data_IF_296233457101
#
_entry.id   IF_296233457101
#
_cell.length_a   1.000
_cell.length_b   1.000
_cell.length_c   1.000
_cell.angle_alpha   90.00
_cell.angle_beta   90.00
_cell.angle_gamma   90.00
#
_symmetry.space_group_name_H-M   'P 1'
#
loop_
_entity.id
_entity.type
_entity.pdbx_description
1 polymer ?
#
# COMPACT_ATOMS: atom_id res chain seq x y z
N UNK A 1 22.87 15.12 0.60
CA UNK A 1 22.42 14.53 1.76
C UNK A 1 21.63 15.59 1.97
N UNK A 2 20.16 14.98 2.11
CA UNK A 2 18.97 15.86 2.08
C UNK A 2 19.02 16.81 3.62
N UNK A 3 18.83 17.99 3.54
CA UNK A 3 19.09 18.88 4.38
C UNK A 3 17.47 19.41 5.04
N UNK A 4 17.24 18.61 5.53
CA UNK A 4 15.64 18.42 6.31
C UNK A 4 15.71 17.14 7.10
N UNK A 5 16.74 16.62 6.92
CA UNK A 5 16.97 15.07 8.06
C UNK A 5 18.07 15.93 9.10
N UNK A 6 17.91 17.59 9.30
CA UNK A 6 18.93 17.45 10.65
C UNK A 6 17.45 18.49 11.14
N UNK A 7 16.03 18.25 10.52
CA UNK A 7 15.27 18.99 11.40
C UNK A 7 14.00 17.82 11.47
N UNK A 8 15.07 16.60 11.34
CA UNK A 8 13.73 15.17 11.64
C UNK A 8 12.77 15.08 13.01
N UNK A 9 13.73 15.63 14.05
CA UNK A 9 12.45 15.94 15.53
C UNK A 9 11.78 16.70 15.57
N UNK A 10 12.22 17.76 15.21
CA UNK A 10 10.86 18.84 14.70
C UNK A 10 10.28 18.64 13.91
N UNK A 11 10.09 17.72 12.61
CA UNK A 11 9.22 17.21 12.11
C UNK A 11 8.32 16.52 12.33
N UNK A 12 8.78 15.61 13.37
CA UNK A 12 7.70 14.52 14.11
C UNK A 12 7.17 15.38 15.27
N UNK A 13 7.43 16.20 15.97
CA UNK A 13 6.91 16.86 16.66
C UNK A 13 6.20 17.68 16.17
N UNK A 14 6.10 18.02 14.98
CA UNK A 14 5.06 19.22 14.63
C UNK A 14 4.03 18.41 13.99
N UNK A 15 4.20 16.65 13.71
CA UNK A 15 3.04 16.00 13.96
C UNK A 15 2.39 15.20 14.89
N UNK A 16 2.66 15.06 15.81
CA UNK A 16 2.51 14.53 17.00
C UNK A 16 1.55 15.87 17.88
N UNK A 17 2.07 17.57 17.78
CA UNK A 17 1.24 18.54 18.60
C UNK A 17 0.50 19.38 17.20
N UNK A 18 0.45 18.33 16.12
CA UNK A 18 -0.41 19.38 14.50
C UNK A 18 -0.28 20.24 14.60
N UNK A 19 1.10 20.77 15.30
CA UNK A 19 1.47 22.42 14.69
C UNK A 19 3.04 22.54 13.83
N UNK A 20 2.40 23.50 12.59
CA UNK A 20 4.29 23.64 12.14
C UNK A 20 5.26 24.39 12.85
N UNK A 21 6.17 23.91 13.22
CA UNK A 21 7.11 24.57 13.86
C UNK A 21 7.71 26.11 13.06
N UNK A 22 8.23 27.06 13.32
CA UNK A 22 8.48 28.15 13.20
C UNK A 22 10.07 27.63 12.57
N UNK A 23 11.13 26.71 13.04
CA UNK A 23 12.66 26.33 12.57
C UNK A 23 12.10 24.96 11.43
N UNK A 24 11.46 24.97 11.19
CA UNK A 24 10.72 24.52 9.73
C UNK A 24 10.77 25.44 8.45
N UNK A 25 10.49 26.84 8.87
CA UNK A 25 10.07 27.61 7.69
C UNK A 25 11.45 27.68 6.75
N UNK A 26 12.28 27.26 7.34
CA UNK A 26 13.89 27.43 6.44
C UNK A 26 13.82 25.87 5.19
N UNK A 27 13.32 24.83 5.79
CA UNK A 27 13.00 23.75 4.92
C UNK A 27 12.51 23.80 3.78
N UNK A 28 13.33 23.38 2.68
CA UNK A 28 12.23 23.49 1.21
C UNK A 28 11.01 22.33 1.50
N UNK A 29 10.14 22.34 1.17
CA UNK A 29 9.04 21.36 1.52
C UNK A 29 8.67 21.12 -0.19
N UNK A 30 9.42 21.19 -1.10
CA UNK A 30 9.47 20.96 -2.06
C UNK A 30 10.76 19.85 -2.93
N UNK A 31 11.50 19.83 -1.65
CA UNK A 31 12.61 19.24 -2.36
C UNK A 31 12.74 17.62 -1.98
N UNK A 32 11.36 17.17 -1.50
CA UNK A 32 11.36 15.79 -1.02
C UNK A 32 9.49 15.60 -0.42
N UNK A 33 9.20 14.87 -1.38
CA UNK A 33 7.53 14.01 -1.33
C UNK A 33 7.10 13.63 -0.04
N UNK A 34 7.79 13.46 0.82
CA UNK A 34 7.76 13.31 2.46
C UNK A 34 7.26 14.62 3.50
N UNK A 35 8.02 15.70 3.18
CA UNK A 35 8.03 16.94 3.74
C UNK A 35 6.38 17.47 2.77
N UNK A 36 6.29 17.28 1.58
CA UNK A 36 4.71 17.22 1.26
C UNK A 36 3.46 16.66 2.26
N UNK A 37 3.63 15.49 2.18
CA UNK A 37 2.68 14.94 3.05
C UNK A 37 2.85 15.40 4.64
N UNK A 38 4.30 15.21 5.51
CA UNK A 38 3.89 16.22 6.54
C UNK A 38 3.26 17.18 6.93
N UNK A 39 3.72 17.95 5.83
CA UNK A 39 2.07 19.33 5.56
C UNK A 39 1.24 19.16 5.40
N UNK A 40 1.13 18.58 4.32
CA UNK A 40 -0.73 18.04 4.56
C UNK A 40 -1.44 17.55 5.37
N UNK A 41 -0.68 17.05 6.62
CA UNK A 41 -1.19 16.17 7.51
C UNK A 41 -1.49 17.29 8.46
N UNK A 42 -0.43 18.35 8.59
CA UNK A 42 -0.77 19.27 9.61
C UNK A 42 -1.49 20.42 9.16
N UNK A 43 -1.30 20.84 8.38
CA UNK A 43 -2.42 21.64 7.58
C UNK A 43 -3.99 21.04 7.24
N UNK A 44 -4.37 19.86 8.03
CA UNK A 44 -5.24 18.71 7.52
C UNK A 44 -5.70 18.95 6.53
N UNK A 45 -5.15 18.78 5.79
CA UNK A 45 -5.63 18.13 4.18
C UNK A 45 -5.37 16.84 4.39
N UNK A 46 -6.27 15.77 4.93
CA UNK A 46 -5.90 14.37 5.28
C UNK A 46 -6.46 13.62 4.03
N UNK A 47 -7.52 14.32 2.87
CA UNK A 47 -7.74 13.80 2.11
C UNK A 47 -6.22 13.60 1.21
N UNK A 48 -5.93 14.77 0.83
CA UNK A 48 -4.58 14.77 -0.18
C UNK A 48 -3.33 13.42 0.70
N UNK A 49 -3.10 13.94 2.22
CA UNK A 49 -2.30 12.98 2.64
C UNK A 49 -2.40 11.60 2.39
N UNK A 50 -3.66 11.18 2.84
CA UNK A 50 -4.06 9.81 2.26
C UNK A 50 -4.06 9.16 0.84
N UNK A 51 -4.26 9.82 0.19
CA UNK A 51 -4.18 9.85 -1.05
C UNK A 51 -3.02 10.08 -2.05
N UNK A 52 -2.14 10.09 -1.23
CA UNK A 52 -0.84 10.46 -1.98
C UNK A 52 0.10 9.13 -1.98
N UNK A 53 0.85 9.00 -2.81
CA UNK A 53 1.40 7.77 -3.20
C UNK A 53 2.19 7.14 -2.29
N UNK A 54 2.86 7.59 -1.55
CA UNK A 54 3.54 7.14 -0.60
C UNK A 54 2.93 6.86 0.50
N UNK A 55 1.54 7.39 0.82
CA UNK A 55 -0.07 6.32 1.54
C UNK A 55 -0.32 5.36 0.91
N UNK A 56 -0.43 5.13 -0.19
CA UNK A 56 -1.15 4.38 -1.35
C UNK A 56 0.03 2.89 -0.69
N UNK A 57 1.42 3.60 -0.99
CA UNK A 57 2.23 2.58 -0.85
C UNK A 57 2.50 2.04 -0.16
N UNK A 58 2.59 2.39 1.37
CA UNK A 58 2.63 2.09 2.48
C UNK A 58 1.22 1.25 3.05
N UNK A 59 0.03 1.44 2.20
CA UNK A 59 -1.14 0.91 2.72
C UNK A 59 -1.64 -0.18 1.75
N UNK A 60 -0.73 -0.39 1.02
CA UNK A 60 -0.53 -2.28 -0.21
C UNK A 60 -1.02 -3.29 0.68
N UNK A 61 -2.05 -3.69 0.06
CA UNK A 61 -2.81 -5.05 0.40
C UNK A 61 -1.80 -6.22 0.78
N UNK A 62 -1.62 -6.77 1.18
CA UNK A 62 -0.48 -8.09 0.70
C UNK A 62 -1.23 -9.66 0.74
N UNK A 63 -2.66 -9.46 0.72
CA UNK A 63 -3.41 -10.42 1.29
C UNK A 63 -4.59 -10.79 -0.12
N UNK A 64 -4.78 -12.25 0.11
CA UNK A 64 -5.59 -12.87 -0.73
C UNK A 64 -7.18 -13.25 -0.06
N UNK A 65 -6.77 -13.52 0.93
CA UNK A 65 -8.17 -13.87 2.27
C UNK A 65 -9.00 -12.32 2.65
N UNK A 66 -10.15 -12.97 3.38
CA UNK A 66 -11.11 -11.79 3.82
C UNK A 66 -10.88 -11.21 4.99
N UNK A 67 -10.31 -9.57 4.60
CA UNK A 67 -9.94 -8.64 5.92
C UNK A 67 -10.57 -8.78 6.81
N UNK A 68 -11.83 -8.88 7.11
CA UNK A 68 -13.48 -8.91 7.73
C UNK A 68 -13.37 -10.24 8.12
N UNK A 69 -13.36 -10.74 9.72
CA UNK A 69 -14.69 -11.81 9.43
C UNK A 69 -16.19 -11.93 9.24
N UNK A 70 -16.96 -13.04 8.98
CA UNK A 70 -18.65 -12.68 9.46
C UNK A 70 -18.83 -11.66 9.99
N UNK A 71 -18.55 -11.50 11.74
CA UNK A 71 -18.99 -10.84 12.64
C UNK A 71 -18.50 -9.57 12.23
N UNK A 72 -17.91 -9.09 11.31
CA UNK A 72 -17.20 -7.48 10.99
C UNK A 72 -15.66 -7.70 11.93
N UNK A 73 -15.49 -8.45 12.78
CA UNK A 73 -13.77 -7.98 13.10
C UNK A 73 -13.00 -8.26 11.88
N UNK A 74 -11.59 -7.68 12.52
CA UNK A 74 -10.42 -7.58 11.89
C UNK A 74 -10.18 -8.92 11.87
N UNK A 75 -10.01 -9.96 10.68
CA UNK A 75 -9.60 -11.29 10.56
C UNK A 75 -8.05 -11.88 10.70
N UNK A 76 -7.35 -11.22 12.29
CA UNK A 76 -6.21 -11.76 12.09
C UNK A 76 -5.41 -10.68 12.80
N UNK A 77 -3.79 -10.44 12.27
CA UNK A 77 -3.35 -9.55 12.55
C UNK A 77 -2.45 -8.22 11.48
N UNK A 78 -2.56 -7.35 12.06
CA UNK A 78 -2.32 -5.94 10.94
C UNK A 78 -1.32 -6.44 10.04
N UNK A 79 -0.22 -6.64 10.36
CA UNK A 79 1.30 -6.99 9.90
C UNK A 79 1.17 -8.45 8.90
N UNK A 80 0.43 -8.67 9.03
CA UNK A 80 0.05 -9.90 7.85
C UNK A 80 -0.67 -9.31 6.33
N UNK A 81 -1.64 -8.40 6.48
CA UNK A 81 -2.20 -7.55 6.14
C UNK A 81 -1.13 -6.33 5.20
N UNK A 82 -0.77 -5.55 5.71
CA UNK A 82 -0.44 -4.65 5.68
C UNK A 82 1.60 -4.72 5.94
N UNK A 83 2.32 -4.82 4.63
CA UNK A 83 3.72 -5.07 5.02
C UNK A 83 4.20 -3.73 5.93
N UNK A 84 3.45 -2.53 5.88
CA UNK A 84 4.09 -1.37 6.28
C UNK A 84 5.65 -0.83 5.49
N UNK A 85 6.00 -1.57 4.50
CA UNK A 85 7.35 -1.72 3.75
C UNK A 85 7.30 -0.07 2.86
N UNK A 86 8.40 0.50 2.51
CA UNK A 86 7.98 1.61 1.67
C UNK A 86 9.44 1.19 1.08
N UNK A 87 9.47 1.53 -0.24
CA UNK A 87 10.69 1.28 -0.90
C UNK A 87 11.69 2.84 -1.00
N UNK A 88 11.47 3.28 -0.41
CA UNK A 88 12.44 4.88 0.19
C UNK A 88 13.68 4.38 -0.19
N UNK A 89 14.89 5.08 -0.96
CA UNK A 89 16.17 5.49 -0.77
C UNK A 89 16.95 5.74 0.86
N UNK A 90 15.86 6.35 1.44
CA UNK A 90 16.33 6.28 2.96
C UNK A 90 15.45 5.89 3.89
N UNK A 91 15.62 4.95 4.83
CA UNK A 91 14.70 4.60 6.07
C UNK A 91 14.32 5.59 6.69
N UNK A 92 14.99 6.29 7.37
CA UNK A 92 14.59 7.53 8.19
C UNK A 92 13.38 8.43 7.34
N UNK A 93 13.40 8.62 6.05
CA UNK A 93 12.20 8.84 5.65
C UNK A 93 11.27 7.56 5.33
N UNK A 94 11.17 7.05 5.30
CA UNK A 94 10.13 5.30 5.58
C UNK A 94 9.64 5.71 7.05
N UNK A 95 10.46 5.77 7.81
CA UNK A 95 9.75 6.01 9.29
C UNK A 95 9.02 6.99 9.43
N UNK A 96 9.51 8.59 8.83
CA UNK A 96 8.46 9.72 9.08
C UNK A 96 7.49 9.70 8.02
N UNK A 97 7.01 8.88 6.91
CA UNK A 97 6.16 8.40 6.65
C UNK A 97 5.70 7.65 6.95
N UNK A 98 5.72 6.78 7.87
CA UNK A 98 4.96 5.67 8.76
C UNK A 98 4.23 6.73 9.69
N UNK A 99 4.99 7.04 10.60
CA UNK A 99 4.36 8.48 11.48
C UNK A 99 3.51 9.36 10.74
N UNK A 100 3.70 9.93 9.70
CA UNK A 100 2.85 10.97 9.24
C UNK A 100 1.47 10.27 8.66
N UNK A 101 1.68 9.17 8.11
CA UNK A 101 0.42 8.07 7.90
C UNK A 101 -0.77 7.67 8.88
N UNK A 102 0.29 7.44 9.82
CA UNK A 102 -0.55 6.68 11.34
C UNK A 102 -1.19 8.07 12.04
N UNK A 103 -0.76 9.11 11.86
CA UNK A 103 -0.96 10.25 12.42
C UNK A 103 -2.47 10.70 11.67
N UNK A 104 -1.72 10.33 10.21
CA UNK A 104 -3.16 10.89 9.42
C UNK A 104 -4.41 9.92 9.70
N UNK A 105 -4.34 9.02 9.71
CA UNK A 105 -5.25 7.88 9.94
C UNK A 105 -6.05 8.65 11.30
N UNK A 106 -5.50 8.03 12.24
CA UNK A 106 -5.88 8.56 13.51
C UNK A 106 -6.95 10.24 13.46
N UNK A 107 -6.54 11.42 12.68
CA UNK A 107 -7.14 12.20 12.66
C UNK A 107 -8.34 12.33 11.46
N UNK A 108 -8.50 11.54 10.78
CA UNK A 108 -9.15 11.06 9.87
C UNK A 108 -10.71 9.86 10.88
N UNK A 109 -9.95 9.04 11.51
CA UNK A 109 -10.69 8.16 12.80
C UNK A 109 -11.54 9.23 13.57
N UNK A 110 -10.63 10.47 14.40
CA UNK A 110 -11.62 11.44 14.71
C UNK A 110 -12.44 12.46 14.32
N UNK A 111 -12.27 12.90 12.93
CA UNK A 111 -13.01 13.56 12.34
C UNK A 111 -14.44 12.63 11.84
N UNK A 112 -13.78 11.91 11.40
CA UNK A 112 -15.38 10.78 11.05
C UNK A 112 -16.50 10.59 12.00
N UNK A 113 -15.47 10.25 13.70
CA UNK A 113 -16.45 9.88 14.28
C UNK A 113 -17.06 10.97 15.51
N UNK A 114 -15.95 12.39 15.40
CA UNK A 114 -16.49 13.58 16.63
C UNK A 114 -16.48 14.75 16.01
N UNK A 115 -16.03 15.38 14.74
CA UNK A 115 -15.41 16.65 15.01
C UNK A 115 -16.06 17.27 13.79
N UNK A 116 -16.70 16.45 12.83
CA UNK A 116 -17.43 16.54 11.47
C UNK A 116 -16.71 18.21 10.98
N UNK A 117 -16.74 17.83 9.94
CA UNK A 117 -17.04 17.70 8.48
C UNK A 117 -16.89 16.32 8.22
N UNK A 118 -17.59 15.99 6.94
CA UNK A 118 -17.73 14.85 6.34
C UNK A 118 -16.32 14.32 5.52
N UNK A 119 -15.71 13.68 6.23
CA UNK A 119 -14.03 13.12 5.24
C UNK A 119 -14.56 12.42 4.27
N UNK A 120 -14.63 13.10 3.08
CA UNK A 120 -15.42 12.38 1.72
C UNK A 120 -13.73 11.96 1.50
N UNK A 121 -13.20 10.40 2.03
CA UNK A 121 -12.47 9.63 1.42
C UNK A 121 -12.86 8.50 1.04
N UNK A 122 -12.64 8.16 -0.19
CA UNK A 122 -13.03 6.56 -0.78
C UNK A 122 -11.96 5.27 -0.28
N UNK A 123 -12.64 4.67 1.00
CA UNK A 123 -11.62 4.61 1.92
C UNK A 123 -11.04 2.62 0.55
N UNK A 124 -12.04 2.45 -0.50
CA UNK A 124 -11.22 1.69 -1.31
C UNK A 124 -10.01 1.90 -2.41
N UNK A 125 -9.99 3.46 -2.49
CA UNK A 125 -8.75 4.07 -3.15
C UNK A 125 -7.82 4.17 -2.50
N UNK A 126 -7.38 4.41 -1.24
CA UNK A 126 -6.76 4.28 -0.56
C UNK A 126 -5.99 3.09 -0.29
N UNK A 127 -6.89 1.98 0.03
CA UNK A 127 -6.18 0.51 -0.26
C UNK A 127 -5.98 -0.13 -1.48
N UNK A 128 -4.52 0.28 -1.92
CA UNK A 128 -4.20 -0.52 -3.16
C UNK A 128 -4.27 -2.49 -2.97
N UNK A 129 -5.04 -2.49 -3.42
CA UNK A 129 -5.42 -4.29 -3.49
C UNK A 129 -4.51 -4.13 -4.72
N UNK A 130 -3.19 -5.28 -4.66
CA UNK A 130 -2.83 -5.62 -5.71
C UNK A 130 -3.52 -6.40 -6.46
N UNK A 131 -3.80 -6.07 -7.90
CA UNK A 131 -4.68 -6.69 -8.93
C UNK A 131 -3.74 -7.88 -8.88
N UNK A 132 -4.33 -9.31 -8.99
CA UNK A 132 -3.49 -10.85 -8.83
C UNK A 132 -3.16 -10.52 -10.43
N UNK A 133 -1.73 -11.16 -10.45
CA UNK A 133 -1.28 -11.26 -11.64
C UNK A 133 -1.85 -11.70 -12.79
N UNK A 134 -2.47 -10.58 -13.67
CA UNK A 134 -3.50 -11.66 -14.69
C UNK A 134 -2.31 -12.86 -15.32
N UNK A 135 -3.55 -13.91 -15.14
CA UNK A 135 -3.22 -14.95 -15.19
C UNK A 135 -2.52 -15.15 -17.02
N UNK A 136 -1.55 -14.89 -17.60
CA UNK A 136 -1.18 -14.89 -18.85
C UNK A 136 -1.88 -16.27 -19.35
N UNK A 137 -2.82 -16.21 -20.07
CA UNK A 137 -3.90 -17.00 -20.78
C UNK A 137 -2.93 -18.45 -21.16
N UNK A 138 -2.87 -19.66 -20.54
CA UNK A 138 -2.05 -20.35 -20.75
C UNK A 138 -2.48 -21.29 -21.93
N UNK A 139 -1.37 -20.90 -22.97
CA UNK A 139 -1.61 -21.36 -24.30
C UNK A 139 -1.82 -22.62 -24.79
N UNK A 140 -3.06 -23.01 -24.89
CA UNK A 140 -3.84 -24.50 -25.30
C UNK A 140 -2.78 -24.92 -25.81
N UNK A 141 -2.20 -26.23 -25.14
CA UNK A 141 -1.52 -26.79 -25.64
C UNK A 141 -2.71 -28.00 -25.80
N UNK A 142 -2.68 -28.46 -27.19
CA UNK A 142 -3.67 -29.15 -27.74
C UNK A 142 -3.36 -30.44 -27.73
N UNK A 143 -4.01 -31.27 -26.79
CA UNK A 143 -3.61 -32.85 -26.32
C UNK A 143 -4.05 -33.45 -27.79
N UNK A 144 -2.96 -33.73 -28.75
CA UNK A 144 -3.41 -34.62 -30.05
C UNK A 144 -3.53 -35.61 -29.41
N UNK A 145 -4.93 -36.32 -29.08
CA UNK A 145 -4.72 -37.24 -28.74
C UNK A 145 -4.11 -39.07 -30.09
N UNK A 146 -3.02 -39.95 -29.57
CA UNK A 146 -2.94 -40.58 -30.85
C UNK A 146 -3.89 -41.46 -31.02
N UNK A 147 -4.48 -41.60 -32.19
CA UNK A 147 -5.44 -42.84 -32.99
C UNK A 147 -4.53 -43.58 -33.01
N UNK A 148 -5.36 -44.59 -32.36
CA UNK A 148 -5.02 -46.09 -32.30
C UNK A 148 -5.49 -46.76 -33.81
N UNK A 149 -4.44 -46.57 -35.04
CA UNK A 149 -4.07 -47.68 -36.20
C UNK A 149 -4.43 -49.12 -35.75
N UNK A 150 -5.73 -49.69 -35.97
CA UNK A 150 -5.71 -51.22 -36.55
C UNK A 150 -5.13 -51.46 -38.07
N UNK A 151 -3.69 -51.84 -37.98
CA UNK A 151 -3.52 -52.33 -38.96
C UNK A 151 -3.00 -54.19 -38.58
N UNK A 152 -3.75 -55.24 -38.30
CA UNK A 152 -3.52 -56.36 -39.46
C UNK A 152 -2.41 -57.15 -39.91
N UNK A 153 -2.56 -58.11 -38.64
CA UNK A 153 -2.15 -59.68 -39.11
C UNK A 153 -1.83 -59.80 -40.68
N UNK A 154 -0.61 -60.59 -40.17
CA UNK A 154 0.49 -61.43 -41.42
C UNK A 154 1.70 -61.13 -41.04
N UNK A 155 2.38 -61.86 -41.06
CA UNK A 155 2.64 -63.29 -41.24
C UNK A 155 3.57 -64.17 -40.73
N UNK A 156 3.89 -65.31 -40.29
CA UNK A 156 4.77 -66.43 -39.77
C UNK A 156 5.90 -66.12 -40.85
N UNK A 157 6.99 -66.72 -40.35
CA UNK A 157 8.39 -67.32 -40.60
C UNK A 157 9.17 -67.78 -39.99
N UNK A 158 9.39 -69.09 -39.59
CA UNK A 158 10.02 -69.90 -38.92
C UNK A 158 11.89 -70.02 -39.64
N UNK A 159 12.90 -69.74 -39.77
CA UNK A 159 13.89 -71.03 -39.16
C UNK A 159 14.77 -70.38 -38.65
#
# INVERSE_FOLDING_TARGET
MSDWISYLPDLEWSLIEGKWRPSLDSVDHTSAPVLGLVRNVIDGNLKAALESDLSKELLTLNHTGSLFTLEGTFNGRLDSYFPLKLDVDNDTAAELVRLAVAVACLHAFLQINWTGPDLNINTLEILTIPSPPRLRSRTKYSLRRPSLNSQRVGNLLIT
#
